data_IF_692169822806
#
_entry.id   IF_692169822806
#
_cell.length_a   1.000
_cell.length_b   1.000
_cell.length_c   1.000
_cell.angle_alpha   90.00
_cell.angle_beta   90.00
_cell.angle_gamma   90.00
#
_symmetry.space_group_name_H-M   'P 1'
#
loop_
_entity.id
_entity.type
_entity.pdbx_description
1 polymer ?
#
# COMPACT_ATOMS: atom_id res chain seq x y z
N UNK A 1 32.43 -1.52 -51.89
CA UNK A 1 32.77 -0.72 -50.71
C UNK A 1 31.54 0.48 -50.10
N UNK A 2 31.04 0.00 -49.54
CA UNK A 2 31.12 0.46 -47.95
C UNK A 2 31.23 1.65 -47.45
N UNK A 3 30.53 2.61 -47.95
CA UNK A 3 29.93 3.84 -47.55
C UNK A 3 28.91 2.91 -46.45
N UNK A 4 30.05 2.82 -45.22
CA UNK A 4 29.32 2.28 -43.94
C UNK A 4 28.60 3.73 -43.47
N UNK A 5 27.80 4.39 -43.91
CA UNK A 5 26.60 5.43 -43.39
C UNK A 5 27.41 6.38 -42.31
N UNK A 6 28.09 7.01 -42.03
CA UNK A 6 28.70 7.34 -40.90
C UNK A 6 27.78 7.61 -40.03
N UNK A 7 26.75 8.48 -40.53
CA UNK A 7 25.56 8.43 -39.55
C UNK A 7 25.47 7.56 -39.06
N UNK A 8 24.90 6.30 -39.84
CA UNK A 8 24.16 4.97 -38.97
C UNK A 8 25.15 4.55 -37.96
N UNK A 9 26.52 4.69 -38.21
CA UNK A 9 27.59 4.46 -36.98
C UNK A 9 27.72 5.52 -35.67
N UNK A 10 27.52 6.47 -36.19
CA UNK A 10 27.73 7.54 -35.02
C UNK A 10 26.30 7.43 -34.38
N UNK A 11 24.82 6.86 -34.83
CA UNK A 11 23.49 6.70 -34.50
C UNK A 11 24.06 5.23 -33.27
N UNK A 12 24.70 4.57 -33.84
CA UNK A 12 24.91 3.38 -32.85
C UNK A 12 25.81 3.41 -31.74
N UNK A 13 26.47 4.38 -32.11
CA UNK A 13 27.71 4.66 -30.90
C UNK A 13 26.66 5.75 -29.91
N UNK A 14 26.24 6.63 -30.01
CA UNK A 14 25.26 7.50 -29.33
C UNK A 14 23.93 6.25 -28.86
N UNK A 15 23.68 5.64 -28.96
CA UNK A 15 22.50 4.64 -28.80
C UNK A 15 23.29 4.10 -28.01
N UNK A 16 24.31 3.45 -28.09
CA UNK A 16 25.38 2.50 -26.92
C UNK A 16 25.62 3.31 -25.91
N UNK A 17 26.11 4.49 -26.03
CA UNK A 17 26.74 5.07 -25.27
C UNK A 17 25.48 6.03 -24.04
N UNK A 18 24.03 6.17 -24.85
CA UNK A 18 22.84 6.25 -23.90
C UNK A 18 22.80 5.22 -23.14
N UNK A 19 22.32 4.08 -23.88
CA UNK A 19 22.49 2.93 -23.03
C UNK A 19 23.46 2.48 -21.74
N UNK A 20 25.06 2.62 -22.16
CA UNK A 20 25.86 2.52 -21.03
C UNK A 20 25.58 3.51 -19.80
N UNK A 21 25.17 4.70 -20.09
CA UNK A 21 24.46 5.52 -18.83
C UNK A 21 23.33 5.75 -18.13
N UNK A 22 22.22 4.77 -18.91
CA UNK A 22 21.25 4.81 -18.27
C UNK A 22 21.41 3.64 -17.39
N UNK A 23 22.15 2.49 -18.01
CA UNK A 23 22.24 1.49 -17.27
C UNK A 23 23.31 1.40 -16.03
N UNK A 24 24.20 2.22 -15.88
CA UNK A 24 24.95 2.80 -14.83
C UNK A 24 24.30 3.40 -14.07
N UNK A 25 23.13 4.34 -14.00
CA UNK A 25 22.63 4.97 -13.25
C UNK A 25 20.80 4.23 -13.31
N UNK A 26 20.92 2.91 -13.09
CA UNK A 26 19.61 2.48 -12.78
C UNK A 26 19.29 1.96 -11.00
N UNK A 27 20.11 2.23 -10.48
CA UNK A 27 19.57 2.34 -9.45
C UNK A 27 19.68 3.94 -8.83
N UNK A 28 20.19 4.72 -9.23
CA UNK A 28 19.77 6.22 -8.87
C UNK A 28 18.29 6.89 -9.18
N UNK A 29 17.94 6.11 -10.65
CA UNK A 29 16.68 6.40 -11.34
C UNK A 29 16.02 5.57 -10.33
N UNK A 30 15.84 4.45 -10.17
CA UNK A 30 14.82 3.22 -8.95
C UNK A 30 14.66 4.66 -7.92
N UNK A 31 15.65 4.56 -7.12
CA UNK A 31 15.85 5.49 -5.91
C UNK A 31 14.65 6.60 -6.10
N UNK A 32 15.32 7.05 -7.32
CA UNK A 32 14.35 8.65 -7.62
C UNK A 32 13.29 8.45 -7.77
N UNK A 33 12.84 7.13 -8.40
CA UNK A 33 10.90 6.65 -8.18
C UNK A 33 10.66 6.69 -6.49
N UNK A 34 11.08 5.81 -6.23
CA UNK A 34 10.86 5.87 -4.66
C UNK A 34 10.86 6.90 -3.73
N UNK A 35 11.75 7.89 -3.99
CA UNK A 35 11.72 9.43 -3.42
C UNK A 35 10.87 10.05 -3.83
N UNK A 36 9.95 10.34 -4.75
CA UNK A 36 8.77 11.05 -5.49
C UNK A 36 7.88 10.14 -4.88
N UNK A 37 7.62 8.80 -5.05
CA UNK A 37 6.34 8.19 -4.30
C UNK A 37 6.51 8.78 -2.97
N UNK A 38 7.43 8.39 -2.06
CA UNK A 38 7.53 8.85 -0.50
C UNK A 38 6.80 10.36 -0.18
N UNK A 39 7.34 11.10 -0.92
CA UNK A 39 7.08 12.53 -0.80
C UNK A 39 5.32 12.75 -0.98
N UNK A 40 5.10 11.98 -1.99
CA UNK A 40 3.40 11.99 -2.20
C UNK A 40 2.90 11.29 -0.77
N UNK A 41 2.94 10.27 -0.45
CA UNK A 41 3.19 9.49 0.38
C UNK A 41 2.53 10.33 1.81
N UNK A 42 4.20 10.81 1.81
CA UNK A 42 4.37 11.83 3.43
C UNK A 42 3.56 12.72 3.37
N UNK A 43 2.84 13.87 2.25
CA UNK A 43 1.96 14.65 1.83
C UNK A 43 0.65 14.22 2.40
N UNK A 44 0.20 13.16 2.13
CA UNK A 44 -0.75 12.49 2.21
C UNK A 44 -1.28 12.00 3.56
N UNK A 45 -0.08 11.63 4.00
CA UNK A 45 -0.15 11.07 5.55
C UNK A 45 -0.20 12.07 6.34
N UNK A 46 0.33 13.37 6.20
CA UNK A 46 -0.01 14.12 6.81
C UNK A 46 -1.72 14.80 7.36
N UNK A 47 -2.61 14.39 6.33
CA UNK A 47 -3.52 14.95 6.42
C UNK A 47 -4.75 13.72 7.22
N UNK A 48 -3.99 12.56 7.55
CA UNK A 48 -4.76 11.10 7.90
C UNK A 48 -3.82 11.61 9.67
N UNK A 49 -4.12 12.28 10.14
CA UNK A 49 -4.37 12.64 11.48
C UNK A 49 -5.39 11.97 12.62
N UNK A 50 -6.55 11.58 11.77
CA UNK A 50 -7.65 10.65 12.87
C UNK A 50 -6.67 9.79 13.73
N UNK A 51 -7.28 10.26 15.20
CA UNK A 51 -6.58 9.52 16.11
C UNK A 51 -7.60 8.69 16.19
N UNK A 52 -7.56 7.10 15.65
CA UNK A 52 -7.58 6.08 16.32
C UNK A 52 -7.77 5.50 17.56
N UNK A 53 -7.18 6.24 18.45
CA UNK A 53 -6.81 6.43 19.94
C UNK A 53 -8.32 6.48 20.58
N UNK A 54 -8.56 5.80 21.70
CA UNK A 54 -9.28 5.10 22.32
C UNK A 54 -9.47 6.31 22.82
N UNK A 55 -10.08 7.53 23.33
CA UNK A 55 -9.66 8.58 24.55
C UNK A 55 -9.92 8.18 25.78
N UNK A 56 -9.12 8.83 26.79
CA UNK A 56 -10.04 8.47 28.48
C UNK A 56 -11.33 8.87 28.45
N UNK A 57 -11.99 9.93 27.70
CA UNK A 57 -12.86 10.53 27.94
C UNK A 57 -13.97 9.05 27.45
N UNK A 58 -14.04 8.32 26.60
CA UNK A 58 -14.41 7.49 25.57
C UNK A 58 -14.71 5.99 26.85
N UNK A 59 -13.30 6.09 27.14
CA UNK A 59 -13.24 4.91 28.62
C UNK A 59 -14.18 4.76 29.72
N UNK A 60 -14.39 6.34 30.19
CA UNK A 60 -14.94 6.72 31.10
C UNK A 60 -16.01 6.63 31.03
N UNK A 61 -17.05 6.82 29.77
CA UNK A 61 -18.39 6.56 29.42
C UNK A 61 -18.54 5.40 29.09
N UNK A 62 -17.85 4.36 28.66
CA UNK A 62 -18.40 2.78 28.20
C UNK A 62 -18.20 2.10 29.73
N UNK A 63 -17.34 2.57 30.65
CA UNK A 63 -16.64 2.24 32.07
C UNK A 63 -18.76 2.74 32.68
N UNK A 64 -19.48 3.77 33.09
CA UNK A 64 -20.34 4.60 33.28
C UNK A 64 -21.87 3.37 32.88
N UNK A 65 -21.47 3.65 31.33
CA UNK A 65 -22.68 3.02 30.94
C UNK A 65 -22.80 1.25 30.86
N UNK A 66 -21.30 0.50 31.44
CA UNK A 66 -21.18 -0.80 31.45
C UNK A 66 -21.70 -1.29 33.26
N UNK A 67 -21.66 -0.48 34.10
CA UNK A 67 -22.31 0.18 35.89
C UNK A 67 -23.25 -0.19 35.55
N UNK A 68 -23.96 0.60 34.70
CA UNK A 68 -25.33 0.80 34.51
C UNK A 68 -26.42 -0.09 33.94
N UNK A 69 -25.51 -1.49 33.15
CA UNK A 69 -25.91 -2.81 33.04
C UNK A 69 -26.64 -3.84 34.03
N UNK A 70 -27.01 -4.91 33.80
CA UNK A 70 -27.58 -5.42 34.72
C UNK A 70 -26.44 -7.09 33.98
N UNK A 71 -26.32 -8.04 35.10
CA UNK A 71 -25.14 -9.26 34.78
C UNK A 71 -25.16 -10.07 33.88
N UNK A 72 -26.70 -10.48 33.13
CA UNK A 72 -26.71 -10.88 32.24
C UNK A 72 -26.22 -10.67 30.85
N UNK A 73 -26.78 -9.17 30.13
CA UNK A 73 -26.53 -8.73 29.35
C UNK A 73 -24.85 -8.71 29.39
N UNK A 74 -24.22 -8.37 30.50
CA UNK A 74 -22.54 -8.03 30.83
C UNK A 74 -21.76 -9.54 30.44
N UNK A 75 -22.55 -10.80 30.74
CA UNK A 75 -22.01 -12.11 30.71
C UNK A 75 -21.53 -12.09 29.02
N UNK A 76 -23.08 -11.88 28.30
CA UNK A 76 -23.13 -11.97 26.71
C UNK A 76 -22.12 -10.90 25.79
N UNK A 77 -22.03 -9.59 26.19
CA UNK A 77 -21.10 -8.62 25.90
C UNK A 77 -19.71 -9.13 26.40
N UNK A 78 -18.98 -9.33 27.52
CA UNK A 78 -17.60 -10.16 27.91
C UNK A 78 -17.31 -11.76 26.78
N UNK A 79 -18.24 -12.05 26.39
CA UNK A 79 -18.07 -13.24 25.70
C UNK A 79 -18.17 -13.06 24.20
N UNK A 80 -18.51 -12.14 23.67
CA UNK A 80 -18.47 -11.67 22.22
C UNK A 80 -17.43 -10.76 22.32
N UNK A 81 -16.90 -9.60 23.38
CA UNK A 81 -15.77 -9.23 23.15
C UNK A 81 -14.51 -10.29 23.16
N UNK A 82 -14.55 -11.26 23.92
CA UNK A 82 -13.45 -11.71 24.01
C UNK A 82 -12.89 -12.51 22.63
N UNK A 83 -14.38 -13.15 21.93
CA UNK A 83 -14.46 -13.77 20.61
C UNK A 83 -13.93 -12.44 19.25
N UNK A 84 -13.83 -11.19 19.46
CA UNK A 84 -13.78 -10.27 18.76
C UNK A 84 -12.41 -9.80 19.24
N UNK A 85 -11.85 -9.82 20.26
CA UNK A 85 -10.53 -9.38 20.85
C UNK A 85 -9.61 -10.62 20.21
N UNK A 86 -9.94 -12.11 19.91
CA UNK A 86 -9.17 -13.01 19.24
C UNK A 86 -8.86 -12.86 17.70
N UNK A 87 -9.97 -12.21 17.27
CA UNK A 87 -10.29 -11.96 15.56
C UNK A 87 -9.57 -10.70 15.47
N UNK A 88 -9.90 -10.00 16.33
CA UNK A 88 -8.66 -8.61 15.86
C UNK A 88 -7.49 -9.09 15.81
N UNK A 89 -6.63 -9.61 16.94
CA UNK A 89 -5.73 -10.37 17.29
C UNK A 89 -4.85 -10.80 15.89
N UNK A 90 -5.88 -12.02 15.15
CA UNK A 90 -5.76 -12.93 14.12
C UNK A 90 -5.58 -11.75 12.90
N UNK A 91 -6.38 -10.73 12.85
CA UNK A 91 -6.39 -9.72 11.91
C UNK A 91 -5.33 -8.88 11.55
N UNK A 92 -4.30 -8.45 13.02
CA UNK A 92 -3.39 -7.48 13.23
C UNK A 92 -1.98 -8.60 12.72
N UNK A 93 -2.26 -9.57 12.94
CA UNK A 93 -1.12 -10.37 12.06
C UNK A 93 -1.67 -10.61 10.57
N UNK A 94 -2.50 -10.60 10.14
CA UNK A 94 -2.42 -10.46 8.46
C UNK A 94 -1.93 -9.15 7.40
N UNK A 95 -2.60 -8.23 8.61
CA UNK A 95 -2.16 -7.11 7.73
C UNK A 95 -0.54 -6.75 8.44
N UNK A 96 0.10 -7.07 9.25
CA UNK A 96 1.80 -7.40 9.89
C UNK A 96 2.46 -7.92 8.42
N UNK A 97 1.89 -9.30 8.42
CA UNK A 97 2.55 -9.91 7.22
C UNK A 97 2.47 -9.37 5.48
N UNK A 98 1.27 -8.36 5.53
CA UNK A 98 0.83 -8.43 4.35
C UNK A 98 1.77 -7.06 4.01
N UNK A 99 1.84 -6.18 4.99
CA UNK A 99 2.80 -4.99 4.96
C UNK A 99 4.10 -5.63 4.80
N UNK A 100 4.62 -5.82 5.45
CA UNK A 100 5.70 -7.10 5.29
C UNK A 100 6.39 -7.17 3.92
N UNK A 101 5.32 -8.21 2.94
CA UNK A 101 5.60 -8.57 1.93
C UNK A 101 5.27 -7.44 1.00
N UNK A 102 4.89 -6.47 1.21
CA UNK A 102 4.61 -5.69 0.28
C UNK A 102 6.64 -4.68 0.19
N UNK A 103 7.09 -4.69 1.83
CA UNK A 103 8.45 -4.30 1.48
C UNK A 103 9.14 -5.24 0.48
N UNK A 104 8.82 -6.79 0.89
CA UNK A 104 10.05 -8.07 -0.02
C UNK A 104 9.46 -7.54 -1.32
N UNK A 105 8.22 -7.15 -1.79
CA UNK A 105 7.97 -7.24 -3.54
C UNK A 105 8.82 -5.56 -3.94
N UNK A 106 8.85 -4.78 -3.03
CA UNK A 106 9.64 -3.30 -3.30
C UNK A 106 11.19 -4.07 -3.94
N UNK A 107 12.17 -5.08 -2.38
CA UNK A 107 12.86 -5.20 -3.05
C UNK A 107 13.55 -6.12 -3.90
N UNK A 108 12.86 -7.04 -4.15
CA UNK A 108 12.55 -7.90 -5.54
C UNK A 108 12.23 -6.89 -6.86
N UNK A 109 11.94 -6.37 -7.11
CA UNK A 109 11.97 -5.44 -8.36
C UNK A 109 12.98 -4.50 -8.47
N UNK A 110 13.40 -4.10 -6.94
CA UNK A 110 14.68 -2.70 -7.15
C UNK A 110 16.09 -3.96 -7.14
N UNK A 111 15.88 -5.19 -6.93
CA UNK A 111 17.32 -6.39 -7.04
C UNK A 111 17.12 -6.68 -8.69
N UNK A 112 16.04 -6.45 -9.36
CA UNK A 112 15.96 -7.10 -10.81
C UNK A 112 15.89 -5.96 -11.95
N UNK A 113 16.09 -4.70 -11.04
CA UNK A 113 16.39 -3.12 -12.35
C UNK A 113 17.00 -3.46 -13.13
N UNK A 114 18.18 -3.84 -13.03
CA UNK A 114 18.83 -3.96 -14.35
C UNK A 114 18.88 -4.64 -15.50
N UNK A 115 18.34 -5.53 -15.33
CA UNK A 115 17.80 -6.80 -16.29
C UNK A 115 16.73 -5.91 -17.59
N UNK A 116 15.43 -5.37 -16.81
CA UNK A 116 14.76 -4.82 -17.93
C UNK A 116 15.23 -3.39 -18.15
N UNK A 117 15.94 -2.81 -17.37
CA UNK A 117 16.51 -1.32 -17.89
C UNK A 117 17.37 -1.28 -19.15
N UNK A 118 18.49 -2.47 -19.02
CA UNK A 118 19.28 -2.66 -20.60
C UNK A 118 18.19 -3.04 -21.45
N UNK A 119 17.00 -3.71 -21.33
CA UNK A 119 16.14 -3.97 -22.26
C UNK A 119 15.24 -2.40 -23.20
N UNK A 120 15.05 -1.64 -22.10
CA UNK A 120 14.82 -0.46 -22.52
C UNK A 120 15.54 0.39 -23.71
N UNK A 121 16.95 0.12 -24.15
CA UNK A 121 17.55 0.63 -25.20
C UNK A 121 17.28 0.09 -26.77
N UNK A 122 16.79 -1.12 -26.14
CA UNK A 122 16.19 -1.76 -27.81
C UNK A 122 15.07 -1.38 -28.11
N UNK A 123 14.45 -1.34 -29.53
CA UNK A 123 13.47 -0.78 -29.92
C UNK A 123 12.49 -2.36 -30.14
N UNK A 124 12.89 -3.13 -30.04
CA UNK A 124 11.57 -4.20 -29.91
C UNK A 124 11.50 -5.36 -28.90
N UNK A 125 12.48 -4.65 -27.55
CA UNK A 125 12.46 -4.68 -26.26
C UNK A 125 11.82 -4.00 -25.66
N UNK A 126 11.79 -2.87 -25.91
CA UNK A 126 11.55 -1.31 -24.95
C UNK A 126 10.09 -1.37 -24.44
N UNK A 127 9.37 -1.85 -24.93
CA UNK A 127 7.67 -2.20 -24.58
C UNK A 127 8.43 -3.18 -23.22
N UNK A 128 9.41 -4.10 -22.78
CA UNK A 128 9.17 -4.34 -21.32
C UNK A 128 10.12 -3.64 -20.06
N UNK A 129 10.62 -3.11 -21.07
CA UNK A 129 11.75 -2.27 -20.01
C UNK A 129 11.03 -0.61 -19.68
N UNK A 130 9.80 -0.41 -20.63
CA UNK A 130 8.71 0.31 -20.18
C UNK A 130 7.52 0.18 -19.43
N UNK A 131 7.47 -1.28 -19.60
CA UNK A 131 6.61 -2.07 -18.36
C UNK A 131 6.97 -2.12 -17.03
N UNK A 132 8.41 -2.35 -16.96
CA UNK A 132 8.83 -2.25 -15.95
C UNK A 132 8.91 -1.06 -15.15
N UNK A 133 9.52 -0.07 -15.85
CA UNK A 133 9.38 1.30 -15.33
C UNK A 133 7.95 1.41 -14.60
N UNK A 134 6.82 1.55 -15.63
CA UNK A 134 5.55 1.30 -15.03
C UNK A 134 5.15 0.49 -13.75
N UNK A 135 5.93 -0.69 -13.53
CA UNK A 135 5.45 -1.41 -12.31
C UNK A 135 6.08 -0.91 -11.15
N UNK A 136 7.32 -0.29 -11.15
CA UNK A 136 8.05 0.62 -10.06
C UNK A 136 7.74 1.63 -9.47
N UNK A 137 6.67 2.32 -10.38
CA UNK A 137 6.15 3.12 -9.94
C UNK A 137 4.63 2.59 -9.55
N UNK A 138 3.84 1.46 -10.17
CA UNK A 138 2.61 0.93 -9.88
C UNK A 138 3.24 0.96 -8.26
N UNK A 139 4.06 -0.07 -7.99
CA UNK A 139 4.63 -0.73 -6.42
C UNK A 139 4.72 0.53 -5.49
N UNK A 140 5.41 1.74 -6.06
CA UNK A 140 5.84 3.05 -5.14
C UNK A 140 4.47 3.32 -4.84
N UNK A 141 3.56 4.16 -5.81
CA UNK A 141 2.31 4.82 -5.64
C UNK A 141 1.34 3.53 -4.72
N UNK A 142 1.80 2.51 -4.67
CA UNK A 142 0.60 1.40 -4.04
C UNK A 142 1.09 1.85 -2.12
N UNK A 143 1.98 1.94 -1.85
CA UNK A 143 1.96 2.70 -0.55
C UNK A 143 0.91 3.65 -0.40
N UNK A 144 0.89 4.65 -1.42
CA UNK A 144 -0.45 5.63 -0.60
C UNK A 144 -1.85 4.95 -1.12
N UNK A 145 -2.23 4.01 -1.86
CA UNK A 145 -3.38 3.41 -2.04
C UNK A 145 -3.65 2.32 -0.49
N UNK A 146 -2.93 1.90 0.30
CA UNK A 146 -2.48 1.26 1.75
C UNK A 146 -3.26 2.38 2.28
N UNK A 147 -2.51 3.64 2.27
CA UNK A 147 -3.29 4.72 3.06
C UNK A 147 -4.13 5.54 3.11
N UNK A 148 -4.96 5.22 1.92
CA UNK A 148 -6.14 5.53 1.62
C UNK A 148 -7.31 4.80 2.12
N UNK A 149 -6.83 3.34 1.80
CA UNK A 149 -7.29 2.17 2.74
C UNK A 149 -7.80 2.60 4.51
N UNK A 150 -6.68 2.86 4.67
CA UNK A 150 -6.73 3.23 6.21
C UNK A 150 -7.18 4.27 6.55
N UNK A 151 -7.00 5.34 5.78
CA UNK A 151 -8.00 6.70 6.40
C UNK A 151 -9.24 6.18 6.16
N UNK A 152 -10.19 5.91 5.30
CA UNK A 152 -11.29 4.98 5.07
C UNK A 152 -12.14 4.59 6.00
N UNK A 153 -10.98 3.36 6.85
CA UNK A 153 -11.58 2.95 7.67
C UNK A 153 -11.55 3.47 9.02
N UNK A 154 -10.53 4.74 9.20
CA UNK A 154 -11.07 5.60 10.41
C UNK A 154 -11.77 6.18 10.36
N UNK A 155 -12.62 6.36 9.10
CA UNK A 155 -13.81 7.78 9.30
C UNK A 155 -14.92 6.35 9.21
N UNK A 156 -14.84 5.22 8.97
CA UNK A 156 -15.87 4.33 9.25
C UNK A 156 -16.59 3.81 10.42
N UNK A 157 -15.01 3.54 11.49
CA UNK A 157 -14.97 3.45 12.93
C UNK A 157 -15.65 4.57 13.19
N UNK A 158 -15.21 5.53 12.91
CA UNK A 158 -16.06 7.27 14.04
C UNK A 158 -17.24 7.01 13.51
N UNK A 159 -17.91 6.68 12.34
CA UNK A 159 -19.22 6.57 12.23
C UNK A 159 -20.11 5.21 13.07
N UNK A 160 -19.47 4.59 13.88
CA UNK A 160 -20.17 3.45 14.40
C UNK A 160 -20.06 4.15 15.51
N UNK A 161 -19.56 4.74 16.49
CA UNK A 161 -19.80 5.16 17.90
C UNK A 161 -20.87 6.05 17.93
N UNK A 162 -21.05 6.67 17.28
CA UNK A 162 -22.89 7.74 17.21
C UNK A 162 -23.76 6.99 16.88
N UNK A 163 -24.25 5.34 16.86
CA UNK A 163 -24.91 4.74 16.59
C UNK A 163 -26.18 4.35 17.71
N UNK A 164 -25.85 4.05 18.78
CA UNK A 164 -26.53 3.86 20.50
C UNK A 164 -26.66 2.36 20.69
N UNK A 165 -26.33 1.22 19.54
CA UNK A 165 -26.59 0.18 20.17
C UNK A 165 -25.40 -0.51 20.39
N UNK A 166 -24.35 -1.41 21.55
CA UNK A 166 -23.41 -1.85 21.56
C UNK A 166 -22.92 -3.06 20.54
N UNK A 167 -23.83 -3.60 20.31
CA UNK A 167 -24.10 -5.12 20.17
C UNK A 167 -24.02 -5.03 18.48
N UNK A 168 -24.72 -4.04 17.80
CA UNK A 168 -24.53 -3.45 16.06
C UNK A 168 -23.28 -2.95 15.74
N UNK A 169 -22.88 -1.85 16.82
CA UNK A 169 -21.46 -1.10 17.12
C UNK A 169 -20.16 -2.36 16.60
N UNK A 170 -19.96 -3.26 17.73
CA UNK A 170 -19.39 -4.08 17.54
C UNK A 170 -19.08 -5.07 16.89
N UNK A 171 -20.42 -5.44 15.93
CA UNK A 171 -20.68 -6.15 14.57
C UNK A 171 -20.01 -5.55 13.53
N UNK A 172 -20.33 -4.07 13.74
CA UNK A 172 -19.94 -3.21 12.58
C UNK A 172 -18.42 -3.17 12.44
N UNK A 173 -17.77 -2.73 13.64
CA UNK A 173 -16.18 -2.93 13.73
C UNK A 173 -15.94 -4.60 13.09
N UNK A 174 -16.22 -5.71 13.52
CA UNK A 174 -15.38 -6.66 12.70
C UNK A 174 -15.74 -6.43 10.99
N UNK A 175 -16.80 -6.39 10.81
CA UNK A 175 -17.30 -5.97 9.43
C UNK A 175 -16.29 -4.62 8.36
N UNK A 176 -15.74 -3.85 9.36
CA UNK A 176 -14.79 -2.60 8.68
C UNK A 176 -13.43 -3.70 8.59
N UNK A 177 -13.09 -3.87 9.57
CA UNK A 177 -11.68 -4.16 9.66
C UNK A 177 -11.39 -5.60 8.62
N UNK A 178 -12.68 -6.31 8.43
CA UNK A 178 -12.74 -7.62 7.09
C UNK A 178 -12.37 -7.04 6.04
N UNK A 179 -13.36 -5.83 5.73
CA UNK A 179 -13.40 -4.94 4.34
C UNK A 179 -11.71 -4.46 4.14
N UNK A 180 -11.31 -3.56 5.42
CA UNK A 180 -9.79 -3.27 5.15
C UNK A 180 -9.04 -3.96 4.90
N UNK A 181 -8.79 -5.38 5.34
CA UNK A 181 -8.31 -6.58 5.03
C UNK A 181 -8.17 -7.00 3.16
N UNK A 182 -9.79 -7.02 2.72
CA UNK A 182 -9.83 -7.85 1.92
C UNK A 182 -9.24 -6.09 0.62
N UNK A 183 -9.12 -5.11 0.69
CA UNK A 183 -8.78 -3.92 0.61
C UNK A 183 -7.70 -3.57 0.05
N UNK A 184 -6.89 -4.34 1.18
CA UNK A 184 -5.12 -4.28 1.68
C UNK A 184 -5.03 -5.27 0.44
N UNK A 185 -5.50 -6.86 0.55
CA UNK A 185 -4.90 -7.77 -0.18
C UNK A 185 -4.95 -6.82 -2.01
N UNK A 186 -6.61 -6.38 -2.46
CA UNK A 186 -6.07 -5.62 -4.03
C UNK A 186 -5.53 -4.42 -4.18
N UNK A 187 -4.99 -3.96 -3.36
CA UNK A 187 -4.28 -2.92 -3.57
C UNK A 187 -2.83 -2.79 -4.47
N UNK A 188 -2.60 -3.67 -4.31
CA UNK A 188 -1.28 -4.22 -5.27
C UNK A 188 -1.72 -4.61 -6.61
N UNK A 189 -2.96 -5.74 -6.96
CA UNK A 189 -3.27 -5.52 -8.14
C UNK A 189 -4.23 -3.61 -8.66
N UNK A 190 -4.79 -3.29 -8.01
CA UNK A 190 -5.31 -1.99 -8.50
C UNK A 190 -3.84 -1.02 -8.74
N UNK A 191 -2.82 -1.02 -8.37
CA UNK A 191 -1.99 0.04 -8.26
C UNK A 191 -0.83 -0.35 -9.55
N UNK A 192 -1.13 -2.25 -9.99
CA UNK A 192 -0.67 -2.14 -11.27
C UNK A 192 -1.51 -2.17 -12.59
N UNK A 193 -2.48 -1.85 -12.53
CA UNK A 193 -3.69 -1.52 -13.54
C UNK A 193 -3.84 0.20 -13.38
N UNK A 194 -3.80 0.94 -12.30
CA UNK A 194 -3.46 2.44 -12.56
C UNK A 194 -2.78 2.64 -13.32
N UNK A 195 -1.26 2.00 -13.37
CA UNK A 195 -0.21 2.28 -13.90
C UNK A 195 0.18 2.11 -15.94
N UNK A 196 -1.08 1.01 -15.94
CA UNK A 196 -0.85 0.12 -16.93
C UNK A 196 -0.11 -0.87 -17.08
N UNK A 197 1.12 -1.32 -15.87
CA UNK A 197 1.63 -2.13 -15.86
C UNK A 197 1.19 -3.72 -16.37
N UNK A 198 1.29 -4.41 -17.44
CA UNK A 198 0.55 -5.22 -17.68
C UNK A 198 1.62 -6.27 -17.95
#
# INVERSE_FOLDING_TARGET
>A
MHEVDVANLYKWMFKTACAILILSNTFNIVMAVFDVSQSVIAQAGGLIQGSTDVSADMLAELETSLEAMDLGPLLGLWLQSALIGFTMKAMGIIIFVLVYGRMLEIYLLTSLAPIPVATLSNRELGGTGQNYIKSLFAVGFQGLLILVCVAIYAVLIQGIATGGDPIGAIWGTVGYTVLLCFMLFKTGSIAQRIFGAH
#
